data_IF_497033382348
#
_entry.id   IF_497033382348
#
_cell.length_a   1.000
_cell.length_b   1.000
_cell.length_c   1.000
_cell.angle_alpha   90.00
_cell.angle_beta   90.00
_cell.angle_gamma   90.00
#
_symmetry.space_group_name_H-M   'P 1'
#
loop_
_entity.id
_entity.type
_entity.pdbx_description
1 polymer ?
#
# COMPACT_ATOMS: atom_id res chain seq x y z
N UNK A 1 -5.53 30.97 -1.79
CA UNK A 1 -5.49 31.32 -2.57
C UNK A 1 -5.96 32.62 -2.66
N UNK A 2 -5.82 33.04 -4.43
CA UNK A 2 -6.25 34.83 -4.49
C UNK A 2 -7.72 35.48 -3.75
N UNK A 3 -8.51 34.30 -3.91
CA UNK A 3 -10.22 34.30 -2.80
C UNK A 3 -9.93 35.34 -1.53
N UNK A 4 -8.92 34.28 -0.95
CA UNK A 4 -8.62 33.95 0.90
C UNK A 4 -7.60 35.95 0.67
N UNK A 5 -6.92 35.85 -0.16
CA UNK A 5 -5.77 36.76 -0.11
C UNK A 5 -7.17 37.87 0.24
N UNK A 6 -7.59 38.16 -0.91
CA UNK A 6 -8.89 39.07 -0.78
C UNK A 6 -9.88 39.49 -0.05
N UNK A 7 -9.75 38.27 0.65
CA UNK A 7 -11.04 38.80 1.82
C UNK A 7 -10.07 39.15 3.16
N UNK A 8 -8.71 38.60 3.90
CA UNK A 8 -8.21 39.75 4.45
C UNK A 8 -8.09 41.07 3.94
N UNK A 9 -7.69 41.29 2.62
CA UNK A 9 -7.50 42.26 2.41
C UNK A 9 -9.21 43.85 2.67
N UNK A 10 -10.14 42.82 2.29
CA UNK A 10 -11.63 42.89 2.39
C UNK A 10 -12.08 43.50 3.74
N UNK A 11 -11.55 42.68 4.72
CA UNK A 11 -12.20 42.63 6.30
C UNK A 11 -11.30 42.21 6.96
N UNK A 12 -10.28 43.83 7.34
CA UNK A 12 -8.60 42.95 7.96
C UNK A 12 -8.92 43.23 9.48
N UNK A 13 -10.36 43.84 10.07
CA UNK A 13 -10.89 43.55 11.60
C UNK A 13 -11.64 42.50 12.21
N UNK A 14 -12.41 41.85 11.13
CA UNK A 14 -13.26 40.70 11.25
C UNK A 14 -12.87 39.12 10.95
N UNK A 15 -12.36 39.00 9.61
CA UNK A 15 -12.03 37.77 8.73
C UNK A 15 -10.24 37.50 9.68
N UNK A 16 -10.12 36.74 9.78
CA UNK A 16 -9.71 35.44 10.74
C UNK A 16 -9.61 34.10 10.00
N UNK A 17 -8.01 33.53 9.69
CA UNK A 17 -8.02 32.18 9.35
C UNK A 17 -7.74 31.74 10.67
N UNK A 18 -7.77 30.45 11.45
CA UNK A 18 -7.48 29.87 12.50
C UNK A 18 -6.57 28.82 11.97
N UNK A 19 -5.53 28.48 12.23
CA UNK A 19 -4.02 27.81 11.83
C UNK A 19 -3.71 26.67 13.08
N UNK A 20 -4.87 25.43 12.50
CA UNK A 20 -4.23 24.87 13.90
C UNK A 20 -3.16 23.45 13.45
N UNK A 21 -2.27 23.60 14.23
CA UNK A 21 -0.78 22.45 14.20
C UNK A 21 -1.57 20.92 13.53
N UNK A 22 -1.21 20.77 12.37
CA UNK A 22 -1.44 19.55 12.06
C UNK A 22 -0.98 18.59 12.46
N UNK A 23 -1.57 17.25 13.33
CA UNK A 23 -0.85 15.71 13.75
C UNK A 23 -1.65 15.01 12.73
N UNK A 24 -0.09 14.43 11.68
CA UNK A 24 -0.27 13.50 11.35
C UNK A 24 -0.01 12.19 11.88
N UNK A 25 -0.68 11.96 12.58
CA UNK A 25 -0.87 10.71 13.49
C UNK A 25 -0.34 8.98 12.78
N UNK A 26 -0.83 9.37 11.17
CA UNK A 26 -0.13 8.55 10.18
C UNK A 26 1.29 7.78 9.91
N UNK A 27 2.36 7.55 10.58
CA UNK A 27 3.19 7.17 10.21
C UNK A 27 4.03 5.78 10.02
N UNK A 28 5.03 5.34 9.40
CA UNK A 28 5.88 4.23 9.02
C UNK A 28 6.40 4.31 10.15
N UNK A 29 7.28 2.93 10.25
CA UNK A 29 8.21 2.65 11.65
C UNK A 29 9.51 3.47 10.89
N UNK A 30 10.60 4.03 11.75
CA UNK A 30 11.70 4.40 11.29
C UNK A 30 12.37 3.83 10.01
N UNK A 31 12.49 2.37 10.14
CA UNK A 31 13.08 2.10 9.19
C UNK A 31 12.81 1.74 7.92
N UNK A 32 11.26 1.92 7.97
CA UNK A 32 10.65 2.54 6.33
C UNK A 32 11.44 3.49 5.51
N UNK A 33 11.14 4.53 6.54
CA UNK A 33 11.69 5.70 5.81
C UNK A 33 13.44 5.82 5.63
N UNK A 34 14.10 4.79 6.42
CA UNK A 34 15.35 4.71 6.22
C UNK A 34 15.67 3.76 4.77
N UNK A 35 15.03 2.92 4.90
CA UNK A 35 15.09 1.56 3.77
C UNK A 35 14.52 3.24 2.64
N UNK A 36 13.12 3.22 2.27
CA UNK A 36 13.07 4.23 0.95
C UNK A 36 13.88 5.36 1.01
N UNK A 37 14.58 5.93 1.68
CA UNK A 37 15.96 7.23 1.26
C UNK A 37 17.15 5.64 0.80
N UNK A 38 17.31 4.82 0.97
CA UNK A 38 18.41 3.75 0.21
C UNK A 38 17.71 3.23 -0.99
N UNK A 39 16.15 3.20 -1.70
CA UNK A 39 15.86 2.59 -2.40
C UNK A 39 16.02 3.88 -3.66
N UNK A 40 15.19 5.04 -3.12
CA UNK A 40 16.12 6.36 -4.14
C UNK A 40 17.06 6.62 -4.89
N UNK A 41 18.29 5.43 -4.39
CA UNK A 41 19.38 5.28 -5.18
C UNK A 41 20.06 4.48 -5.85
N UNK A 42 18.99 3.35 -5.64
CA UNK A 42 19.03 2.29 -6.35
C UNK A 42 18.20 1.16 -7.11
N UNK A 43 16.87 1.51 -6.60
CA UNK A 43 15.16 0.71 -7.62
C UNK A 43 15.42 1.06 -8.56
N UNK A 44 15.44 -0.08 -9.55
CA UNK A 44 15.32 0.11 -11.18
C UNK A 44 14.40 -0.64 -11.06
N UNK A 45 13.39 -0.20 -12.84
CA UNK A 45 12.41 -1.46 -13.39
C UNK A 45 13.24 -1.79 -14.10
N UNK A 46 12.81 -3.57 -14.16
CA UNK A 46 13.21 -4.34 -15.48
C UNK A 46 12.30 -4.60 -16.28
N UNK A 47 12.69 -4.91 -17.32
CA UNK A 47 12.25 -5.76 -18.91
C UNK A 47 10.53 -5.00 -18.84
N UNK A 48 11.29 -3.32 -19.89
CA UNK A 48 9.69 -2.61 -19.74
C UNK A 48 9.05 -2.48 -18.48
N UNK A 49 9.37 -2.36 -17.39
CA UNK A 49 8.57 -2.04 -16.31
C UNK A 49 7.82 -2.99 -15.46
N UNK A 50 7.93 -4.52 -15.54
CA UNK A 50 6.93 -5.29 -15.43
C UNK A 50 7.64 -6.28 -13.85
N UNK A 51 9.05 -5.72 -13.74
CA UNK A 51 9.23 -6.01 -13.03
C UNK A 51 9.72 -4.93 -11.89
N UNK A 52 10.57 -4.75 -10.55
CA UNK A 52 11.67 -4.09 -9.87
C UNK A 52 12.71 -5.09 -9.45
N UNK A 53 13.83 -4.22 -9.22
CA UNK A 53 15.07 -4.74 -9.02
C UNK A 53 15.69 -3.42 -7.85
N UNK A 54 16.97 -4.58 -7.28
CA UNK A 54 17.49 -3.23 -5.88
C UNK A 54 16.61 -2.76 -4.95
N UNK A 55 16.11 -2.99 -4.66
CA UNK A 55 14.69 -2.24 -4.05
C UNK A 55 13.85 -3.06 -3.02
N UNK A 56 14.21 -2.98 -1.47
CA UNK A 56 13.27 -3.74 -0.38
C UNK A 56 12.82 -2.96 0.88
N UNK A 57 11.56 -3.08 1.50
CA UNK A 57 11.02 -2.59 2.45
C UNK A 57 10.69 -0.89 2.15
N UNK A 58 9.21 -1.04 1.38
CA UNK A 58 8.60 0.62 1.36
C UNK A 58 8.90 0.61 -0.07
N UNK A 59 8.49 1.54 -0.11
CA UNK A 59 8.35 2.47 -1.50
C UNK A 59 9.70 2.78 -2.26
N UNK A 60 9.66 1.92 -3.43
CA UNK A 60 11.16 1.86 -4.90
C UNK A 60 11.35 3.33 -4.96
N UNK A 61 10.75 3.81 -5.30
CA UNK A 61 10.36 4.85 -6.50
C UNK A 61 10.33 6.33 -6.09
N UNK A 62 10.52 7.10 -4.41
CA UNK A 62 9.97 8.33 -3.98
C UNK A 62 9.36 9.42 -4.24
N UNK A 63 10.17 9.50 -5.75
CA UNK A 63 10.24 10.54 -6.55
C UNK A 63 10.11 10.46 -8.15
N UNK A 64 9.08 9.71 -8.32
CA UNK A 64 8.69 8.71 -9.61
C UNK A 64 8.46 9.79 -11.07
N UNK A 65 9.70 9.55 -11.74
CA UNK A 65 9.71 9.79 -12.55
C UNK A 65 8.68 9.03 -14.19
N UNK A 66 8.11 8.08 -13.82
CA UNK A 66 7.38 7.77 -14.90
C UNK A 66 5.79 7.04 -13.88
N UNK A 67 5.24 7.06 -14.99
CA UNK A 67 3.58 6.41 -14.56
C UNK A 67 3.79 4.70 -13.88
N UNK A 68 4.87 3.87 -14.48
CA UNK A 68 5.44 2.57 -13.87
C UNK A 68 5.64 2.45 -12.83
N UNK A 69 6.52 3.42 -12.60
CA UNK A 69 7.25 3.76 -11.40
C UNK A 69 6.00 4.07 -10.21
N UNK A 70 5.02 4.97 -10.30
CA UNK A 70 4.22 5.31 -9.52
C UNK A 70 3.06 3.82 -9.50
N UNK A 71 2.61 3.43 -10.34
CA UNK A 71 1.81 2.29 -10.06
C UNK A 71 3.05 1.01 -8.85
N UNK A 72 4.54 0.82 -9.53
CA UNK A 72 4.93 0.51 -8.28
C UNK A 72 5.21 0.76 -6.96
N UNK A 73 5.17 2.02 -6.97
CA UNK A 73 5.15 2.89 -5.49
C UNK A 73 3.42 2.28 -4.41
N UNK A 74 2.33 2.45 -5.68
CA UNK A 74 1.04 1.55 -5.04
C UNK A 74 1.07 0.01 -4.93
N UNK A 75 1.74 -1.00 -5.78
CA UNK A 75 1.72 -2.16 -5.37
C UNK A 75 2.40 -2.18 -4.00
N UNK A 76 3.92 -1.84 -3.73
CA UNK A 76 4.79 -2.20 -3.24
C UNK A 76 4.88 -1.22 -1.06
N UNK A 77 3.98 -0.29 -1.66
CA UNK A 77 3.51 0.69 -0.16
C UNK A 77 3.79 -0.27 1.16
N UNK A 78 4.53 0.59 1.67
CA UNK A 78 4.38 -0.23 2.97
C UNK A 78 3.05 -0.23 3.85
N UNK A 79 2.54 -1.60 4.36
CA UNK A 79 1.01 -2.06 4.60
C UNK A 79 1.18 -2.75 6.09
N UNK A 80 2.27 -2.44 6.63
CA UNK A 80 3.17 -3.77 7.76
C UNK A 80 3.60 -5.15 6.96
N UNK A 81 4.52 -6.49 7.80
CA UNK A 81 4.90 -7.05 6.99
C UNK A 81 4.05 -8.23 6.91
N UNK A 82 2.69 -8.30 7.66
CA UNK A 82 1.48 -9.18 7.11
C UNK A 82 0.53 -8.40 7.55
N UNK A 83 -0.76 -9.10 6.58
CA UNK A 83 -2.07 -8.75 6.92
C UNK A 83 -3.08 -9.82 6.79
N UNK A 84 -4.36 -9.74 7.70
CA UNK A 84 -5.17 -10.13 8.15
C UNK A 84 -6.57 -9.71 7.36
N UNK A 85 -7.10 -10.35 6.36
CA UNK A 85 -7.91 -9.79 5.23
C UNK A 85 -9.53 -10.91 5.43
N UNK A 86 -10.31 -10.32 5.97
CA UNK A 86 -12.07 -11.13 6.21
C UNK A 86 -12.98 -10.59 4.90
N UNK A 87 -13.02 -11.18 4.42
CA UNK A 87 -14.16 -11.04 2.83
C UNK A 87 -15.03 -12.18 2.54
N UNK A 88 -15.59 -12.06 1.43
CA UNK A 88 -16.32 -13.03 1.08
C UNK A 88 -16.66 -12.97 -0.61
N UNK A 89 -17.11 -13.88 -1.21
CA UNK A 89 -17.41 -13.83 -2.43
C UNK A 89 -18.92 -14.25 -2.79
N UNK A 90 -19.50 -13.48 -3.90
CA UNK A 90 -21.05 -14.08 -4.36
C UNK A 90 -20.54 -13.95 -6.00
N UNK A 91 -20.96 -14.93 -6.45
CA UNK A 91 -21.23 -14.91 -7.79
C UNK A 91 -22.60 -15.21 -7.67
N UNK A 92 -23.96 -13.77 -8.76
CA UNK A 92 -24.86 -13.92 -8.89
C UNK A 92 -25.24 -15.05 -10.17
N UNK A 93 -26.09 -15.62 -10.17
CA UNK A 93 -27.20 -16.44 -11.13
C UNK A 93 -27.71 -15.79 -12.15
N UNK A 94 -28.19 -16.05 -13.50
CA UNK A 94 -29.16 -14.97 -14.14
C UNK A 94 -30.30 -14.73 -13.62
N UNK A 95 -31.11 -15.82 -12.34
CA UNK A 95 -32.13 -15.67 -11.96
C UNK A 95 -32.06 -14.79 -10.57
N UNK A 96 -30.92 -13.88 -10.27
CA UNK A 96 -30.33 -13.06 -9.08
C UNK A 96 -30.24 -13.64 -7.85
N UNK A 97 -29.98 -15.40 -8.01
CA UNK A 97 -29.70 -15.55 -6.55
C UNK A 97 -28.17 -15.62 -6.69
N UNK A 98 -27.64 -15.89 -5.15
CA UNK A 98 -26.04 -16.68 -5.13
C UNK A 98 -25.95 -17.38 -3.96
N UNK A 99 -24.16 -17.83 -4.00
CA UNK A 99 -23.95 -18.27 -2.82
C UNK A 99 -22.76 -17.52 -2.46
N UNK A 100 -23.45 -17.02 -1.06
CA UNK A 100 -21.88 -16.36 -0.68
C UNK A 100 -20.73 -17.12 -0.06
N UNK A 101 -19.49 -17.24 -0.52
CA UNK A 101 -18.24 -18.20 0.30
C UNK A 101 -17.21 -16.81 0.88
N UNK A 102 -17.53 -17.21 2.04
CA UNK A 102 -15.90 -16.11 2.78
C UNK A 102 -15.08 -16.90 3.24
N UNK A 103 -14.35 -16.16 3.33
CA UNK A 103 -12.68 -16.39 3.32
C UNK A 103 -11.72 -15.44 4.28
N UNK A 104 -11.21 -15.92 4.85
CA UNK A 104 -10.25 -15.03 5.96
C UNK A 104 -8.47 -15.56 5.04
N UNK A 105 -8.00 -14.22 5.05
CA UNK A 105 -6.84 -14.39 3.68
C UNK A 105 -5.81 -13.84 5.23
N UNK A 106 -4.92 -14.84 4.94
CA UNK A 106 -3.48 -14.29 5.59
C UNK A 106 -2.64 -13.80 4.87
N UNK A 107 -2.15 -12.96 4.85
CA UNK A 107 -1.01 -11.95 3.31
C UNK A 107 0.62 -12.17 4.69
N UNK A 108 1.54 -12.53 3.99
CA UNK A 108 2.84 -12.50 4.58
C UNK A 108 3.23 -11.36 3.27
N UNK A 109 4.38 -10.20 3.65
CA UNK A 109 4.39 -9.27 2.63
C UNK A 109 6.00 -9.35 2.81
N UNK A 110 7.07 -10.83 2.35
CA UNK A 110 8.35 -10.71 2.44
C UNK A 110 9.51 -9.51 2.17
N UNK A 111 8.51 -8.34 0.91
CA UNK A 111 8.96 -7.20 0.50
C UNK A 111 9.20 -6.37 1.81
N UNK A 112 8.25 -6.65 2.78
CA UNK A 112 8.27 -5.40 3.38
C UNK A 112 8.76 -5.61 5.04
N UNK A 113 9.08 -7.17 5.45
CA UNK A 113 10.01 -7.35 6.36
C UNK A 113 11.33 -7.35 6.96
N UNK A 114 11.03 -6.43 7.84
CA UNK A 114 12.61 -5.35 8.89
C UNK A 114 13.15 -5.85 8.42
N UNK A 115 14.61 -6.29 7.71
CA UNK A 115 15.60 -6.42 8.00
C UNK A 115 15.99 -7.28 6.26
N UNK A 116 15.49 -7.01 5.52
CA UNK A 116 15.48 -7.56 4.10
C UNK A 116 15.98 -7.26 3.23
N UNK A 117 16.91 -8.51 2.77
CA UNK A 117 17.76 -7.24 1.39
C UNK A 117 17.45 -7.75 0.26
N UNK A 118 17.44 -6.77 -0.59
CA UNK A 118 17.52 -6.90 -2.33
C UNK A 118 17.72 -8.37 -2.94
N UNK A 119 18.90 -8.84 -2.42
CA UNK A 119 19.59 -9.87 -2.83
C UNK A 119 18.65 -11.37 -1.93
N UNK A 120 18.01 -11.17 -0.76
CA UNK A 120 17.14 -12.34 -0.27
C UNK A 120 15.75 -11.99 -1.42
N UNK A 121 15.31 -10.99 -1.61
CA UNK A 121 14.15 -11.31 -2.62
C UNK A 121 14.58 -11.53 -3.72
N UNK A 122 15.50 -10.90 -4.68
CA UNK A 122 15.52 -11.72 -6.16
C UNK A 122 15.87 -13.66 -6.12
N UNK A 123 16.59 -14.37 -4.72
CA UNK A 123 16.69 -15.36 -4.46
C UNK A 123 15.20 -15.84 -4.90
N UNK A 124 14.44 -15.50 -4.04
CA UNK A 124 12.68 -15.90 -3.89
C UNK A 124 11.97 -15.24 -5.37
N UNK A 125 11.80 -14.20 -5.96
CA UNK A 125 11.17 -13.78 -6.78
C UNK A 125 9.94 -13.89 -6.15
N UNK A 126 9.73 -13.42 -5.34
CA UNK A 126 8.21 -13.60 -4.07
C UNK A 126 8.18 -12.07 -3.23
N UNK A 127 6.87 -11.30 -3.82
CA UNK A 127 6.57 -10.11 -3.18
C UNK A 127 5.34 -9.99 -2.06
N UNK A 128 4.64 -11.18 -1.91
CA UNK A 128 4.03 -11.62 -0.92
C UNK A 128 3.52 -12.98 -0.94
N UNK A 129 3.22 -13.45 0.02
CA UNK A 129 2.48 -15.03 0.28
C UNK A 129 1.35 -14.49 0.92
N UNK A 130 -0.12 -15.67 -0.15
CA UNK A 130 -0.96 -15.35 0.79
C UNK A 130 -1.64 -16.87 1.22
N UNK A 131 -2.16 -17.09 2.14
CA UNK A 131 -2.90 -18.36 2.79
C UNK A 131 -4.08 -18.03 3.13
N UNK A 132 -5.57 -18.45 1.67
CA UNK A 132 -6.81 -18.30 2.17
C UNK A 132 -7.50 -19.24 3.16
N UNK A 133 -8.06 -19.03 3.94
CA UNK A 133 -9.09 -20.51 4.51
C UNK A 133 -10.11 -20.06 4.22
N UNK A 134 -11.05 -21.04 3.53
CA UNK A 134 -12.53 -21.38 3.75
C UNK A 134 -13.80 -20.87 4.92
N UNK A 135 -14.36 -19.73 5.18
CA UNK A 135 -15.09 -20.02 6.60
C UNK A 135 -16.51 -20.23 6.34
N UNK A 136 -16.80 -20.17 5.16
CA UNK A 136 -18.04 -20.33 4.86
C UNK A 136 -18.48 -20.78 3.00
N UNK A 137 -19.53 -21.66 2.52
CA UNK A 137 -20.68 -22.59 3.32
C UNK A 137 -19.60 -23.26 4.31
N UNK A 138 -20.43 -24.40 5.21
CA UNK A 138 -19.48 -25.66 6.07
C UNK A 138 -19.12 -26.38 5.08
N UNK A 139 -19.74 -26.51 3.57
CA UNK A 139 -19.40 -27.84 3.12
C UNK A 139 -18.10 -27.26 2.15
N UNK A 140 -17.78 -25.81 2.01
CA UNK A 140 -16.62 -25.86 1.16
C UNK A 140 -15.26 -25.65 2.69
N UNK A 141 -15.83 -25.29 3.75
CA UNK A 141 -15.01 -24.79 5.05
C UNK A 141 -13.65 -25.86 5.53
N UNK A 142 -14.03 -27.01 5.12
CA UNK A 142 -12.79 -27.76 5.16
C UNK A 142 -13.12 -28.32 6.73
N UNK A 143 -12.97 -29.69 7.66
CA UNK A 143 -12.65 -30.06 9.22
C UNK A 143 -11.40 -29.72 9.38
#
# INVERSE_FOLDING_TARGET
>A
TPGQVKLFETYPETFKMDVYQTRRSASYPSHVYDAVKVNSTRAELVEGGNGIKNTSVGIPFPIPATGLEAIWNHILRYRGEAMVRQGGQAAPTASGNYTFVGFVDQLLIPYSVEGTTPSDLEKTNILFKFKQKVTEPARLAGT
#
